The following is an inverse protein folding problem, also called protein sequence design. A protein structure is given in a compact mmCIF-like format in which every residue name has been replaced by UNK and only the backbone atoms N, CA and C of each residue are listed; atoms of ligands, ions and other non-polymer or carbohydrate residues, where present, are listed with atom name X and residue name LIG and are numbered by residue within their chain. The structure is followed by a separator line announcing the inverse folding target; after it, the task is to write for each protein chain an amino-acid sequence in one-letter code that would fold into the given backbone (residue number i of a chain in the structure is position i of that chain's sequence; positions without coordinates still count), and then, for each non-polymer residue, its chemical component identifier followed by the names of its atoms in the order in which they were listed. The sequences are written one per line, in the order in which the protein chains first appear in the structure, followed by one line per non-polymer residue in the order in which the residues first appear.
data_IF_874944128731
#
_entry.id   IF_874944128731
#
_cell.length_a   1.000
_cell.length_b   1.000
_cell.length_c   1.000
_cell.angle_alpha   90.00
_cell.angle_beta   90.00
_cell.angle_gamma   90.00
#
_symmetry.space_group_name_H-M   'P 1'
#
loop_
_entity.id
_entity.type
_entity.pdbx_description
1 polymer ?
#
# COMPACT_ATOMS: atom_id res chain seq x y z
N UNK A 1 52.72 -20.92 19.85
CA UNK A 1 51.05 -20.21 18.99
C UNK A 1 51.11 -21.82 18.10
N UNK A 2 50.06 -22.32 18.19
CA UNK A 2 50.41 -24.01 17.90
C UNK A 2 49.76 -23.87 16.33
N UNK A 3 49.40 -24.87 15.55
CA UNK A 3 49.09 -23.87 13.92
C UNK A 3 47.40 -25.12 14.19
N UNK A 4 46.60 -25.39 15.22
CA UNK A 4 45.47 -25.07 15.27
C UNK A 4 44.85 -24.20 16.06
N UNK A 5 45.84 -23.06 16.43
CA UNK A 5 44.43 -21.75 16.49
C UNK A 5 44.60 -21.02 15.19
N UNK A 6 45.58 -20.93 14.23
CA UNK A 6 45.43 -20.75 13.19
C UNK A 6 44.62 -21.60 11.97
N UNK A 7 44.15 -22.69 12.20
CA UNK A 7 43.16 -23.19 11.02
C UNK A 7 41.73 -22.93 11.60
N UNK A 8 41.42 -22.73 12.74
CA UNK A 8 40.22 -22.24 13.52
C UNK A 8 39.84 -20.57 13.37
N UNK A 9 40.80 -19.67 13.46
CA UNK A 9 40.67 -18.53 12.66
C UNK A 9 40.60 -18.25 11.25
N UNK A 10 40.95 -19.33 10.29
CA UNK A 10 40.75 -19.24 8.72
C UNK A 10 39.08 -19.36 8.60
N UNK A 11 39.24 -20.85 9.39
CA UNK A 11 37.42 -20.85 8.90
C UNK A 11 36.82 -20.14 9.49
N UNK A 12 36.80 -19.49 10.76
CA UNK A 12 36.09 -18.87 10.90
C UNK A 12 36.28 -17.30 10.37
N UNK A 13 37.37 -16.88 9.61
CA UNK A 13 37.00 -15.69 8.70
C UNK A 13 36.45 -16.46 7.52
N UNK A 14 36.84 -17.22 6.98
CA UNK A 14 35.85 -17.56 5.47
C UNK A 14 34.38 -18.15 6.12
N UNK A 15 33.67 -18.38 7.18
CA UNK A 15 32.67 -18.14 7.83
C UNK A 15 32.16 -16.92 7.44
N UNK A 16 32.70 -15.62 8.06
CA UNK A 16 32.29 -14.69 8.24
C UNK A 16 31.97 -13.97 7.18
N UNK A 17 33.34 -14.00 5.96
CA UNK A 17 33.06 -13.82 4.89
C UNK A 17 31.48 -14.53 4.01
N UNK A 18 31.47 -15.43 4.10
CA UNK A 18 29.88 -15.80 3.60
C UNK A 18 29.08 -15.48 3.96
N UNK A 19 28.85 -15.26 5.12
CA UNK A 19 27.78 -14.73 6.30
C UNK A 19 27.87 -13.15 5.89
N UNK A 20 28.90 -12.42 5.98
CA UNK A 20 28.82 -11.15 5.21
C UNK A 20 28.49 -10.80 3.85
N UNK A 21 28.82 -11.87 3.10
CA UNK A 21 28.34 -11.33 1.38
C UNK A 21 26.90 -11.67 1.39
N UNK A 22 26.59 -12.87 2.06
CA UNK A 22 25.04 -13.15 2.15
C UNK A 22 23.83 -11.99 2.97
N UNK A 23 24.53 -11.85 3.75
CA UNK A 23 23.83 -10.26 4.40
C UNK A 23 24.28 -9.00 3.99
N UNK A 24 24.89 -8.65 2.87
CA UNK A 24 25.14 -7.31 2.66
C UNK A 24 24.83 -6.44 2.66
N UNK A 25 23.33 -6.59 1.73
CA UNK A 25 22.06 -5.76 1.78
C UNK A 25 21.62 -5.55 3.40
N UNK A 26 21.36 -6.38 4.20
CA UNK A 26 21.15 -6.11 5.36
C UNK A 26 21.82 -4.99 5.90
N UNK A 27 23.26 -5.49 6.04
CA UNK A 27 24.11 -4.41 6.45
C UNK A 27 24.22 -3.42 6.07
N UNK A 28 24.12 -3.39 4.38
CA UNK A 28 24.07 -2.01 4.11
C UNK A 28 22.69 -1.37 4.81
N UNK A 29 21.82 -1.66 4.39
CA UNK A 29 20.39 -1.11 5.00
C UNK A 29 20.43 -0.36 6.76
N UNK A 30 21.25 -1.53 7.52
CA UNK A 30 21.45 -0.93 8.92
C UNK A 30 22.63 0.12 9.27
N UNK A 31 23.32 0.27 8.16
CA UNK A 31 24.21 1.41 8.45
C UNK A 31 23.35 2.62 8.00
N UNK A 32 23.19 2.64 6.79
CA UNK A 32 22.06 3.99 6.12
C UNK A 32 21.22 4.07 7.22
N UNK A 33 20.52 3.53 7.67
CA UNK A 33 19.55 3.41 8.87
C UNK A 33 19.69 4.27 10.16
N UNK A 34 20.95 3.96 10.42
CA UNK A 34 21.98 4.13 11.86
C UNK A 34 22.39 5.53 11.78
N UNK A 35 23.41 5.64 10.50
CA UNK A 35 23.76 7.35 9.99
C UNK A 35 22.66 8.19 9.53
N UNK A 36 21.57 7.96 8.80
CA UNK A 36 20.05 8.81 8.92
C UNK A 36 19.66 9.14 10.65
N UNK A 37 19.58 7.88 11.50
CA UNK A 37 19.13 8.60 12.89
C UNK A 37 20.51 9.76 13.21
N UNK A 38 21.51 9.22 12.90
CA UNK A 38 22.69 10.10 13.90
C UNK A 38 22.38 11.74 13.11
N UNK A 39 22.30 11.60 11.57
CA UNK A 39 22.39 12.93 11.14
C UNK A 39 20.88 13.55 11.98
N UNK A 40 19.53 13.20 12.12
CA UNK A 40 18.67 13.45 12.41
C UNK A 40 18.64 14.10 13.69
N UNK A 41 19.64 13.05 14.65
CA UNK A 41 19.61 13.37 16.30
C UNK A 41 20.55 14.55 16.53
N UNK A 42 21.70 14.74 15.62
CA UNK A 42 22.54 15.53 16.31
C UNK A 42 23.21 16.72 14.90
N UNK A 43 22.69 16.28 13.81
CA UNK A 43 23.61 17.32 12.66
C UNK A 43 22.00 18.14 12.13
N UNK A 44 21.14 17.57 11.77
CA UNK A 44 20.21 18.37 11.40
C UNK A 44 19.45 19.62 12.09
N UNK A 45 19.56 20.47 11.29
CA UNK A 45 19.00 22.10 11.77
C UNK A 45 17.55 22.14 11.16
N UNK A 46 16.58 23.02 11.55
CA UNK A 46 15.20 23.33 11.64
C UNK A 46 14.84 22.88 9.86
N UNK A 47 15.70 23.60 8.88
CA UNK A 47 15.58 23.24 7.55
C UNK A 47 15.81 22.62 7.17
N UNK A 48 16.36 21.30 7.35
CA UNK A 48 16.77 20.06 7.26
C UNK A 48 15.75 19.16 7.45
N UNK A 49 15.04 19.46 8.70
CA UNK A 49 14.21 18.83 9.17
C UNK A 49 12.89 18.85 8.28
N UNK A 50 12.56 20.16 7.91
CA UNK A 50 11.31 20.34 7.10
C UNK A 50 11.38 19.63 5.65
N UNK A 51 12.57 19.87 5.06
CA UNK A 51 13.23 19.55 4.05
C UNK A 51 13.06 17.61 3.88
N UNK A 52 13.06 17.21 4.68
CA UNK A 52 13.39 15.72 5.66
C UNK A 52 12.07 15.43 5.50
N UNK A 53 11.25 15.94 6.26
CA UNK A 53 9.50 16.01 6.37
C UNK A 53 9.31 15.65 5.27
N UNK A 54 9.22 16.76 4.06
CA UNK A 54 8.60 16.80 2.53
C UNK A 54 9.32 15.45 2.23
N UNK A 55 10.16 15.16 2.24
CA UNK A 55 10.77 13.90 1.23
C UNK A 55 10.24 12.55 2.26
N UNK A 56 10.23 12.27 3.07
CA UNK A 56 9.05 10.97 3.90
C UNK A 56 7.45 11.33 3.69
N UNK A 57 6.97 12.29 3.34
CA UNK A 57 5.94 12.31 3.45
C UNK A 57 4.88 12.06 1.73
N UNK A 58 5.94 12.36 0.54
CA UNK A 58 5.78 12.07 -0.49
C UNK A 58 6.16 10.50 -0.50
N UNK A 59 7.57 10.24 -0.08
CA UNK A 59 7.23 8.42 -0.02
C UNK A 59 6.15 8.12 0.26
N UNK A 60 5.85 8.66 1.52
CA UNK A 60 4.78 7.36 2.26
C UNK A 60 2.88 7.48 0.82
N UNK A 61 3.33 8.80 0.37
CA UNK A 61 2.00 8.88 -0.45
C UNK A 61 2.53 8.05 -1.91
N UNK A 62 3.64 7.70 -2.34
CA UNK A 62 4.24 7.03 -3.40
C UNK A 62 3.92 5.58 -2.43
N UNK A 63 4.23 5.13 -1.29
CA UNK A 63 3.88 3.60 -0.77
C UNK A 63 1.80 3.46 -0.91
N UNK A 64 1.29 4.52 -0.81
CA UNK A 64 0.36 4.08 -0.58
C UNK A 64 -0.77 4.12 -1.64
N UNK A 65 -0.51 4.48 -3.06
CA UNK A 65 -1.08 4.58 -4.43
C UNK A 65 -0.23 3.64 -4.48
N UNK A 66 0.86 2.85 -4.33
CA UNK A 66 1.23 1.64 -4.84
C UNK A 66 0.80 0.13 -3.97
N UNK A 67 0.11 0.63 -3.06
CA UNK A 67 -0.98 -0.23 -2.27
C UNK A 67 -2.19 -0.17 -2.90
N UNK A 68 -2.81 0.90 -3.42
CA UNK A 68 -3.94 1.11 -3.46
C UNK A 68 -4.30 0.50 -5.32
N UNK A 69 -3.23 0.29 -6.12
CA UNK A 69 -2.83 0.05 -7.14
C UNK A 69 -2.70 -1.87 -7.14
N UNK A 70 -2.28 -2.55 -5.78
CA UNK A 70 -2.31 -3.10 -5.26
C UNK A 70 -3.54 -3.94 -4.95
N UNK A 71 -4.78 -3.68 -4.86
CA UNK A 71 -6.40 -3.63 -4.66
C UNK A 71 -6.83 -4.07 -6.04
N UNK A 72 -7.35 -5.17 -6.01
CA UNK A 72 -7.93 -5.74 -7.05
C UNK A 72 -9.56 -6.43 -7.28
N UNK A 73 -10.21 -6.27 -7.75
CA UNK A 73 -11.74 -6.70 -7.84
C UNK A 73 -12.15 -7.35 -8.48
N UNK A 74 -12.83 -8.24 -8.52
CA UNK A 74 -13.09 -9.25 -9.15
C UNK A 74 -14.72 -9.72 -9.56
N UNK A 75 -15.09 -9.63 -10.66
CA UNK A 75 -16.81 -9.70 -11.05
C UNK A 75 -17.21 -10.74 -10.57
N UNK A 76 -17.80 -11.52 -9.70
CA UNK A 76 -18.44 -12.75 -9.50
C UNK A 76 -19.24 -13.46 -11.13
N UNK A 77 -19.60 -12.48 -11.59
CA UNK A 77 -20.61 -13.20 -12.58
C UNK A 77 -19.45 -12.92 -14.12
N UNK A 78 -18.89 -12.08 -14.12
CA UNK A 78 -17.80 -12.18 -15.12
C UNK A 78 -16.45 -12.78 -15.07
N UNK A 79 -16.11 -13.01 -14.09
CA UNK A 79 -14.89 -13.26 -13.78
C UNK A 79 -13.76 -12.23 -14.29
N UNK A 80 -13.81 -11.19 -14.92
CA UNK A 80 -13.11 -10.02 -15.00
C UNK A 80 -12.86 -9.26 -13.49
N UNK A 81 -11.24 -9.23 -13.62
CA UNK A 81 -10.53 -8.72 -12.64
C UNK A 81 -10.09 -7.17 -13.12
N UNK A 82 -10.47 -6.24 -12.14
CA UNK A 82 -10.20 -4.68 -11.87
C UNK A 82 -9.35 -4.53 -10.94
N UNK A 83 -8.54 -3.46 -11.23
CA UNK A 83 -7.43 -2.55 -10.23
C UNK A 83 -8.64 -1.67 -9.62
N UNK A 84 -8.62 -1.08 -7.87
CA UNK A 84 -9.09 -0.57 -7.62
C UNK A 84 -9.08 1.03 -8.32
N UNK A 85 -8.29 1.05 -9.03
CA UNK A 85 -8.52 2.54 -9.74
C UNK A 85 -9.60 2.37 -10.50
N UNK A 86 -9.63 0.89 -11.58
CA UNK A 86 -10.88 0.74 -12.58
C UNK A 86 -11.83 0.52 -11.80
N UNK A 87 -12.07 0.08 -10.91
CA UNK A 87 -13.38 -0.23 -10.34
C UNK A 87 -14.00 1.30 -9.41
N UNK A 88 -13.16 1.92 -9.07
CA UNK A 88 -13.82 3.80 -8.39
C UNK A 88 -14.58 3.52 -9.33
N UNK A 89 -13.36 4.01 -11.16
CA UNK A 89 -13.96 4.88 -12.38
C UNK A 89 -15.27 3.84 -12.49
N UNK A 90 -15.07 2.87 -12.69
CA UNK A 90 -16.72 2.47 -12.98
C UNK A 90 -17.26 2.99 -12.03
N UNK A 91 -17.40 2.54 -10.50
CA UNK A 91 -18.67 3.16 -9.23
C UNK A 91 -18.80 4.79 -10.17
N UNK A 92 -17.81 5.60 -10.03
CA UNK A 92 -18.16 6.83 -10.30
C UNK A 92 -18.95 6.86 -11.54
N UNK A 93 -18.78 5.65 -12.70
CA UNK A 93 -19.34 6.05 -13.74
C UNK A 93 -21.02 5.73 -13.42
N UNK A 94 -21.47 4.96 -12.94
CA UNK A 94 -22.62 4.47 -12.53
C UNK A 94 -23.33 5.46 -11.39
N UNK A 95 -22.83 5.31 -11.04
CA UNK A 95 -23.31 6.69 -9.73
C UNK A 95 -23.27 8.29 -9.96
N UNK A 96 -22.81 8.10 -11.03
CA UNK A 96 -23.08 9.52 -11.39
C UNK A 96 -24.62 9.51 -12.95
N UNK A 97 -24.40 8.13 -13.28
CA UNK A 97 -25.51 8.04 -14.22
C UNK A 97 -26.88 7.64 -13.35
N UNK A 98 -26.54 7.06 -12.15
CA UNK A 98 -27.82 7.11 -11.29
C UNK A 98 -28.64 8.40 -10.55
N UNK A 99 -27.43 9.04 -10.25
CA UNK A 99 -27.09 10.35 -9.50
C UNK A 99 -28.08 11.20 -10.69
N UNK A 100 -27.87 11.60 -11.83
CA UNK A 100 -28.64 12.01 -13.33
C UNK A 100 -29.94 11.27 -13.37
N UNK A 101 -30.18 10.15 -13.26
CA UNK A 101 -31.61 9.54 -13.36
C UNK A 101 -32.34 10.42 -11.85
N UNK A 102 -32.16 10.30 -11.19
CA UNK A 102 -32.47 10.70 -9.96
C UNK A 102 -32.99 12.41 -9.85
N UNK A 103 -32.19 13.08 -10.75
CA UNK A 103 -32.52 14.65 -10.80
C UNK A 103 -33.88 14.67 -10.56
N UNK A 104 -34.75 14.19 -11.27
CA UNK A 104 -36.21 14.32 -11.79
C UNK A 104 -37.04 14.02 -11.01
N UNK A 105 -36.60 13.14 -9.85
CA UNK A 105 -37.34 12.27 -8.71
C UNK A 105 -37.25 13.10 -7.19
N UNK A 106 -37.92 14.59 -7.10
CA UNK A 106 -37.15 14.96 -5.48
C UNK A 106 -37.48 13.70 -4.35
N UNK A 107 -38.49 12.97 -4.60
CA UNK A 107 -39.26 12.14 -2.92
C UNK A 107 -37.87 10.50 -3.29
N UNK A 108 -37.64 10.17 -3.99
CA UNK A 108 -36.30 9.17 -3.67
C UNK A 108 -34.96 9.66 -3.09
N UNK A 109 -34.43 10.87 -3.54
CA UNK A 109 -33.64 11.63 -2.75
C UNK A 109 -34.12 12.09 -0.78
N UNK A 110 -34.81 12.41 -0.35
CA UNK A 110 -35.64 13.04 0.48
C UNK A 110 -35.50 11.34 1.29
N UNK A 111 -36.15 10.32 0.74
CA UNK A 111 -35.99 9.06 1.69
C UNK A 111 -34.69 8.43 1.84
N UNK A 112 -34.07 8.80 1.31
CA UNK A 112 -32.47 8.02 1.40
C UNK A 112 -31.77 9.12 2.43
N UNK A 113 -32.35 10.23 2.49
CA UNK A 113 -31.40 11.38 3.64
C UNK A 113 -30.29 11.86 2.84
N UNK A 114 -29.75 11.33 1.76
CA UNK A 114 -28.81 11.62 0.97
C UNK A 114 -28.86 13.24 0.08
N UNK A 115 -27.81 13.98 0.62
CA UNK A 115 -27.80 15.48 0.40
C UNK A 115 -27.14 16.02 -0.86
N UNK A 116 -26.23 14.99 -0.86
CA UNK A 116 -24.86 15.34 -2.06
C UNK A 116 -24.51 14.01 -3.03
N UNK A 117 -23.71 14.41 -3.77
CA UNK A 117 -23.10 12.61 -4.77
C UNK A 117 -22.04 12.30 -4.31
N UNK A 118 -21.42 12.56 -3.34
CA UNK A 118 -20.47 11.84 -2.11
C UNK A 118 -20.79 11.37 -1.37
N UNK A 119 -22.44 11.36 -0.97
CA UNK A 119 -22.97 10.94 -0.10
C UNK A 119 -23.77 9.69 -0.33
N UNK A 120 -24.02 10.03 -1.61
CA UNK A 120 -24.83 8.96 -2.63
C UNK A 120 -23.89 7.72 -2.66
N UNK A 121 -22.81 8.42 -3.97
CA UNK A 121 -21.47 7.10 -3.94
C UNK A 121 -21.19 6.18 -2.48
N UNK A 122 -21.25 6.96 -1.69
CA UNK A 122 -20.80 6.41 -0.44
C UNK A 122 -21.84 5.12 0.17
N UNK A 123 -22.67 5.51 -0.30
CA UNK A 123 -24.13 4.44 0.29
C UNK A 123 -24.37 3.23 -0.63
N UNK A 124 -24.31 3.84 -2.05
CA UNK A 124 -23.83 2.70 -3.25
C UNK A 124 -22.47 1.47 -2.50
N UNK A 125 -21.47 2.49 -2.66
CA UNK A 125 -20.17 1.08 -2.13
C UNK A 125 -20.62 0.42 -0.88
N UNK A 126 -21.37 0.80 -0.13
CA UNK A 126 -21.97 0.54 1.31
C UNK A 126 -23.13 -0.46 1.40
N UNK A 127 -24.11 0.03 0.35
CA UNK A 127 -25.57 -1.25 0.54
C UNK A 127 -25.88 -1.25 -1.09
N UNK A 128 -24.98 -1.13 -1.86
CA UNK A 128 -25.33 -1.44 -3.57
C UNK A 128 -25.16 -2.67 -3.59
N UNK A 129 -25.76 -3.82 -4.10
CA UNK A 129 -25.38 -5.46 -4.53
C UNK A 129 -24.38 -5.33 -5.47
N UNK A 130 -23.00 -4.97 -4.91
CA UNK A 130 -21.99 -5.01 -5.95
C UNK A 130 -21.63 -6.27 -6.26
N UNK A 131 -21.68 -6.53 -7.65
CA UNK A 131 -21.36 -8.03 -8.24
C UNK A 131 -19.83 -8.22 -7.92
N UNK A 132 -18.82 -7.13 -7.22
CA UNK A 132 -17.20 -7.28 -7.34
C UNK A 132 -16.66 -7.46 -5.83
N UNK A 133 -16.07 -8.33 -5.60
CA UNK A 133 -15.14 -9.04 -4.34
C UNK A 133 -14.22 -8.61 -4.64
N UNK A 134 -13.41 -8.45 -3.12
CA UNK A 134 -12.01 -7.93 -3.40
C UNK A 134 -11.41 -9.33 -3.59
N UNK A 135 -10.18 -9.48 -4.43
CA UNK A 135 -9.55 -10.60 -4.79
C UNK A 135 -8.05 -10.00 -4.99
N UNK A 136 -7.20 -11.15 -4.78
CA UNK A 136 -5.69 -10.84 -5.05
C UNK A 136 -5.40 -11.01 -6.84
N UNK A 137 -4.36 -10.41 -7.00
CA UNK A 137 -3.91 -9.87 -8.66
C UNK A 137 -4.12 -10.59 -9.70
N UNK A 138 -4.13 -12.10 -9.75
CA UNK A 138 -4.58 -13.42 -10.24
C UNK A 138 -6.24 -13.52 -10.33
N UNK A 139 -6.71 -12.54 -9.34
CA UNK A 139 -7.88 -13.25 -9.29
C UNK A 139 -8.80 -14.14 -8.12
N UNK A 140 -7.46 -14.52 -7.18
CA UNK A 140 -7.94 -15.58 -6.14
C UNK A 140 -8.46 -14.56 -5.40
N UNK A 141 -9.22 -15.46 -4.66
CA UNK A 141 -9.93 -15.05 -3.18
C UNK A 141 -8.64 -14.55 -1.93
N UNK A 142 -8.94 -13.24 -1.25
CA UNK A 142 -8.05 -12.48 -0.15
C UNK A 142 -8.35 -14.14 0.87
N UNK A 143 -6.94 -14.64 1.25
CA UNK A 143 -6.94 -15.62 2.36
C UNK A 143 -6.78 -14.00 3.84
N UNK A 144 -7.86 -13.84 4.27
CA UNK A 144 -8.23 -13.46 5.43
C UNK A 144 -7.34 -13.72 7.01
N UNK A 145 -6.83 -15.10 6.25
CA UNK A 145 -6.61 -16.07 7.96
C UNK A 145 -4.95 -16.06 8.12
N UNK A 146 -4.14 -15.16 7.48
CA UNK A 146 -2.84 -14.98 7.67
C UNK A 146 -2.42 -13.68 7.88
N UNK A 147 -3.27 -12.51 8.21
CA UNK A 147 -2.79 -11.42 8.93
C UNK A 147 -2.96 -11.09 10.19
#
# INVERSE_FOLDING_TARGET
MTEQETKTSAAKLAANARWAKKNKETAYFNRDKSTAKSFINKKADEANLIELRGLIDARLAEMEEMKMEKVFFRNVNSGEVLSEKDYNALIDREAESMWDAMKDDDYEKEALGITNFAEFKAYLIRNGDSDFVQCNEDGSDIDWANY
#
